data_IF_900541696629
#
_entry.id   IF_900541696629
#
_cell.length_a   1.000
_cell.length_b   1.000
_cell.length_c   1.000
_cell.angle_alpha   90.00
_cell.angle_beta   90.00
_cell.angle_gamma   90.00
#
_symmetry.space_group_name_H-M   'P 1'
#
loop_
_entity.id
_entity.type
_entity.pdbx_description
1 polymer ?
#
# COMPACT_ATOMS: atom_id res chain seq x y z
N UNK A 1 -43.29 -5.72 -2.63
CA UNK A 1 -43.04 -4.62 -3.95
C UNK A 1 -43.15 -3.36 -2.68
N UNK A 2 -42.29 -2.49 -3.00
CA UNK A 2 -42.17 -0.90 -2.82
C UNK A 2 -41.04 -0.37 -2.75
N UNK A 3 -41.08 0.12 -3.92
CA UNK A 3 -40.09 0.88 -5.11
C UNK A 3 -39.60 2.53 -4.00
N UNK A 4 -38.74 2.65 -3.10
CA UNK A 4 -37.77 3.73 -2.75
C UNK A 4 -37.23 4.70 -3.91
N UNK A 5 -38.13 5.87 -4.33
CA UNK A 5 -37.54 6.99 -4.87
C UNK A 5 -36.63 7.60 -4.43
N UNK A 6 -35.17 7.68 -4.45
CA UNK A 6 -34.97 8.86 -4.13
C UNK A 6 -34.42 10.12 -4.66
N UNK A 7 -35.12 11.49 -4.35
CA UNK A 7 -35.37 12.15 -5.38
C UNK A 7 -34.10 12.88 -4.66
N UNK A 8 -32.93 13.26 -5.71
CA UNK A 8 -32.00 14.02 -5.58
C UNK A 8 -32.46 15.09 -5.98
N UNK A 9 -32.23 16.28 -4.89
CA UNK A 9 -32.53 17.79 -4.66
C UNK A 9 -31.21 18.74 -5.54
N UNK A 10 -31.08 18.79 -6.32
CA UNK A 10 -29.46 19.82 -6.90
C UNK A 10 -30.29 21.14 -6.38
N UNK A 11 -29.66 21.82 -5.40
CA UNK A 11 -29.61 22.94 -4.92
C UNK A 11 -28.42 23.77 -5.84
N UNK A 12 -29.34 24.83 -6.94
CA UNK A 12 -28.52 25.66 -7.51
C UNK A 12 -28.73 27.19 -6.73
N UNK A 13 -27.39 27.17 -5.60
CA UNK A 13 -27.79 28.49 -5.34
C UNK A 13 -27.54 29.74 -6.68
N UNK A 14 -27.65 30.49 -6.49
CA UNK A 14 -27.46 31.52 -7.80
C UNK A 14 -27.12 32.66 -6.25
N UNK A 15 -25.89 32.62 -6.69
CA UNK A 15 -24.98 34.00 -6.25
C UNK A 15 -25.75 35.69 -6.90
N UNK A 16 -26.53 36.23 -5.84
CA UNK A 16 -27.49 37.46 -5.49
C UNK A 16 -26.21 38.51 -5.79
N UNK A 17 -26.07 39.05 -6.81
CA UNK A 17 -25.24 40.72 -7.14
C UNK A 17 -26.14 41.42 -6.16
N UNK A 18 -25.51 41.73 -5.04
CA UNK A 18 -26.13 42.67 -4.47
C UNK A 18 -25.18 43.81 -5.19
N UNK A 19 -25.86 45.17 -6.37
CA UNK A 19 -26.06 46.58 -6.32
C UNK A 19 -26.17 47.33 -5.22
N UNK A 20 -25.36 47.47 -4.45
CA UNK A 20 -25.48 49.07 -3.37
C UNK A 20 -25.78 50.25 -4.24
N UNK A 21 -26.62 50.79 -3.88
CA UNK A 21 -27.25 52.18 -3.97
C UNK A 21 -26.77 53.18 -3.22
N UNK A 22 -26.42 54.35 -3.67
CA UNK A 22 -26.09 55.39 -2.97
C UNK A 22 -26.91 55.68 -1.38
N UNK A 23 -25.75 56.06 -0.47
CA UNK A 23 -25.75 56.48 0.82
C UNK A 23 -24.47 56.98 1.00
N UNK A 24 -25.12 58.63 1.27
CA UNK A 24 -23.75 58.98 1.28
C UNK A 24 -23.52 59.20 3.01
N UNK A 25 -22.72 58.48 3.24
CA UNK A 25 -21.96 58.68 4.65
C UNK A 25 -20.38 58.71 4.33
N UNK A 26 -19.43 59.82 4.87
CA UNK A 26 -18.08 60.04 4.59
C UNK A 26 -17.67 58.98 5.43
N UNK A 27 -17.44 57.81 5.59
CA UNK A 27 -16.05 57.02 5.93
C UNK A 27 -14.91 57.79 5.55
N UNK A 28 -14.20 58.28 6.10
CA UNK A 28 -12.69 58.42 5.57
C UNK A 28 -11.83 57.93 5.71
N UNK A 29 -12.31 57.03 4.65
CA UNK A 29 -11.14 55.79 4.18
C UNK A 29 -10.26 56.46 3.70
N UNK A 30 -8.66 56.55 4.19
CA UNK A 30 -7.17 56.22 3.95
C UNK A 30 -7.22 55.65 2.54
N UNK A 31 -7.58 56.14 0.93
CA UNK A 31 -7.83 55.21 -0.29
C UNK A 31 -6.12 55.07 -0.20
N UNK A 32 -5.45 53.99 -0.03
CA UNK A 32 -4.28 53.63 -0.33
C UNK A 32 -3.63 54.36 -1.42
N UNK A 33 -2.58 55.20 -1.67
CA UNK A 33 -2.20 56.29 -2.96
C UNK A 33 -1.84 54.57 -3.71
N UNK A 34 -1.29 53.63 -3.01
CA UNK A 34 -0.76 52.16 -4.57
C UNK A 34 -1.93 51.31 -4.68
N UNK A 35 -1.13 51.15 -6.13
CA UNK A 35 -2.67 50.35 -7.15
C UNK A 35 -1.62 49.29 -7.66
N UNK A 36 -2.33 48.24 -7.80
CA UNK A 36 -1.35 47.57 -8.28
C UNK A 36 -1.85 47.41 -9.50
N UNK A 37 -0.81 47.12 -10.44
CA UNK A 37 -0.62 47.17 -11.49
C UNK A 37 -1.09 45.84 -12.61
N UNK A 38 -0.43 44.77 -12.00
CA UNK A 38 -0.25 43.62 -11.75
C UNK A 38 0.18 42.66 -10.69
N UNK A 39 -0.56 41.02 -11.05
CA UNK A 39 -0.57 40.62 -9.72
C UNK A 39 -0.65 39.40 -10.13
N UNK A 40 -0.06 38.14 -9.76
CA UNK A 40 -0.18 36.81 -9.95
C UNK A 40 0.15 36.16 -8.54
N UNK A 41 -1.03 35.94 -8.06
CA UNK A 41 -1.36 35.25 -6.41
C UNK A 41 -1.64 34.35 -6.34
N UNK A 42 -1.84 33.05 -7.17
CA UNK A 42 -2.04 32.01 -7.06
C UNK A 42 -0.63 31.08 -7.38
N UNK A 43 -0.22 30.57 -5.69
CA UNK A 43 0.91 29.81 -6.20
C UNK A 43 1.14 28.35 -6.26
N UNK A 44 1.42 27.31 -7.22
CA UNK A 44 1.89 26.00 -7.19
C UNK A 44 2.05 25.20 -5.67
N UNK A 45 1.53 24.01 -5.57
CA UNK A 45 1.77 23.27 -4.55
C UNK A 45 3.28 22.75 -4.19
N UNK A 46 3.85 22.45 -5.33
CA UNK A 46 5.35 22.05 -5.48
C UNK A 46 6.20 23.46 -5.23
N UNK A 47 5.71 24.28 -5.19
CA UNK A 47 6.40 25.39 -4.79
C UNK A 47 6.34 26.69 -6.17
N UNK A 48 6.53 27.95 -5.92
CA UNK A 48 6.27 28.91 -7.13
C UNK A 48 7.07 30.02 -6.81
N UNK A 49 7.49 31.28 -7.68
CA UNK A 49 7.68 32.38 -7.77
C UNK A 49 7.41 33.37 -8.54
N UNK A 50 6.98 34.81 -8.10
CA UNK A 50 5.60 35.57 -8.94
C UNK A 50 5.86 36.82 -8.39
N UNK A 51 5.71 37.76 -8.82
CA UNK A 51 5.76 39.48 -8.68
C UNK A 51 4.58 40.41 -8.75
N UNK A 52 4.14 40.80 -7.84
CA UNK A 52 3.33 41.74 -8.29
C UNK A 52 3.93 43.48 -8.72
N UNK A 53 3.39 44.11 -9.59
CA UNK A 53 3.90 45.35 -10.18
C UNK A 53 3.02 46.65 -9.29
N UNK A 54 3.31 47.74 -8.68
CA UNK A 54 2.33 48.76 -8.07
C UNK A 54 3.08 50.17 -9.23
N UNK A 55 2.01 51.13 -8.66
CA UNK A 55 2.46 52.00 -9.87
C UNK A 55 3.11 53.08 -9.14
N UNK A 56 4.00 52.80 -7.69
CA UNK A 56 4.77 53.67 -6.80
C UNK A 56 5.80 52.82 -6.29
N UNK A 57 7.03 53.88 -5.99
CA UNK A 57 7.93 53.28 -5.76
C UNK A 57 8.05 52.48 -4.12
N UNK A 58 8.53 51.46 -3.61
CA UNK A 58 8.45 50.65 -2.45
C UNK A 58 9.07 51.22 -1.45
N UNK A 59 8.83 51.24 -0.33
CA UNK A 59 10.10 50.71 0.37
C UNK A 59 9.82 49.83 1.08
N UNK A 60 9.13 49.22 1.49
CA UNK A 60 8.67 47.55 2.54
C UNK A 60 8.28 46.95 1.67
N UNK A 61 8.00 45.81 1.98
CA UNK A 61 7.07 44.72 1.85
C UNK A 61 7.11 43.77 2.42
N UNK A 62 6.54 42.88 2.73
CA UNK A 62 6.64 41.82 4.11
C UNK A 62 5.41 40.83 3.42
N UNK A 63 5.36 39.57 4.41
CA UNK A 63 4.19 38.58 4.86
C UNK A 63 4.62 37.94 6.39
N UNK A 64 3.34 38.32 7.01
CA UNK A 64 4.40 37.54 8.69
C UNK A 64 4.20 36.41 8.64
N UNK A 65 3.72 35.19 7.55
CA UNK A 65 3.96 34.11 7.53
C UNK A 65 5.12 33.55 6.65
N UNK A 66 5.90 32.37 7.81
CA UNK A 66 7.53 31.89 7.38
C UNK A 66 7.74 31.16 5.66
N UNK A 67 6.53 30.83 5.40
CA UNK A 67 6.62 29.56 4.21
C UNK A 67 6.61 30.80 2.76
N UNK A 68 5.99 32.28 2.77
CA UNK A 68 6.38 33.20 2.00
C UNK A 68 7.27 33.80 1.83
N UNK A 69 8.54 33.88 1.14
CA UNK A 69 9.04 35.03 1.12
C UNK A 69 9.09 35.77 0.38
N UNK A 70 9.47 36.79 0.88
CA UNK A 70 9.01 38.42 0.03
C UNK A 70 10.23 39.53 0.03
N UNK A 71 10.42 40.41 -1.12
CA UNK A 71 11.44 41.50 -1.18
C UNK A 71 10.95 42.31 -2.28
N UNK A 72 11.22 43.79 -1.89
CA UNK A 72 11.08 44.96 -3.11
C UNK A 72 11.81 45.54 -3.64
N UNK A 73 12.01 45.73 -4.92
CA UNK A 73 12.74 46.61 -5.57
C UNK A 73 12.21 47.73 -6.47
N UNK A 74 12.13 48.57 -6.47
CA UNK A 74 11.51 49.93 -7.19
C UNK A 74 9.85 50.34 -7.05
N UNK A 75 9.61 49.41 -8.39
CA UNK A 75 7.60 49.21 -7.96
C UNK A 75 7.40 47.71 -8.41
N UNK A 76 8.34 46.90 -7.95
CA UNK A 76 7.81 45.03 -7.89
C UNK A 76 8.40 44.90 -6.48
N UNK A 77 7.29 43.73 -6.02
CA UNK A 77 7.48 42.80 -5.26
C UNK A 77 7.84 41.47 -5.26
N UNK A 78 8.84 41.15 -5.52
CA UNK A 78 8.80 38.99 -5.71
C UNK A 78 8.91 38.58 -4.49
N UNK A 79 8.22 37.14 -4.66
CA UNK A 79 7.77 36.66 -3.66
C UNK A 79 8.14 35.19 -4.26
N UNK A 80 8.24 34.46 -3.18
CA UNK A 80 8.58 32.75 -3.55
C UNK A 80 7.87 32.20 -1.82
N UNK A 81 7.23 30.97 -2.74
CA UNK A 81 7.04 30.30 -1.78
C UNK A 81 7.52 28.48 -1.75
N UNK A 82 7.76 27.73 -0.80
CA UNK A 82 8.46 26.69 -0.80
C UNK A 82 7.22 25.41 -1.09
N UNK A 83 7.04 24.49 -1.72
CA UNK A 83 6.23 23.36 -1.33
C UNK A 83 5.31 23.42 -0.46
N UNK A 84 4.11 23.61 -0.94
CA UNK A 84 2.70 22.82 0.46
C UNK A 84 2.81 21.66 0.09
N UNK A 85 3.17 20.60 1.17
CA UNK A 85 3.10 19.07 1.48
C UNK A 85 1.81 18.78 2.06
N UNK A 86 0.94 20.06 2.55
CA UNK A 86 -0.68 19.76 2.51
C UNK A 86 -1.66 19.44 1.80
N UNK A 87 -2.20 18.61 1.99
CA UNK A 87 -3.68 18.76 0.82
C UNK A 87 -4.37 19.60 1.36
N UNK A 88 -3.99 20.50 2.19
CA UNK A 88 -5.22 21.74 1.98
C UNK A 88 -4.08 23.19 0.94
N UNK A 89 -4.85 23.87 0.70
CA UNK A 89 -4.19 25.17 0.50
C UNK A 89 -4.14 25.98 0.99
N UNK A 90 -3.22 26.94 1.61
CA UNK A 90 -2.84 27.77 2.35
C UNK A 90 -3.21 29.42 1.80
N UNK A 91 -3.17 30.31 2.38
CA UNK A 91 -3.46 31.81 2.56
C UNK A 91 -2.46 32.48 3.29
N UNK A 92 -2.24 33.59 2.65
CA UNK A 92 -1.64 34.61 3.12
C UNK A 92 -1.53 36.27 2.81
N UNK A 93 -1.25 37.27 3.28
CA UNK A 93 -1.53 38.27 2.75
C UNK A 93 0.45 38.79 2.51
N UNK A 94 0.38 40.05 1.81
CA UNK A 94 1.77 40.74 1.22
C UNK A 94 1.39 41.94 1.80
N UNK A 95 1.99 42.83 2.61
CA UNK A 95 2.16 43.66 2.94
C UNK A 95 3.11 44.94 2.39
N UNK A 96 2.24 45.96 1.75
CA UNK A 96 3.12 46.66 0.76
C UNK A 96 3.26 48.10 1.23
N UNK A 97 4.37 48.71 1.07
CA UNK A 97 4.57 49.98 1.67
C UNK A 97 5.05 50.84 0.64
N UNK A 98 4.64 52.48 0.59
CA UNK A 98 5.63 53.11 -0.18
C UNK A 98 5.76 54.41 0.96
N UNK A 99 5.22 54.23 2.06
CA UNK A 99 5.82 55.27 3.05
C UNK A 99 4.72 54.62 4.35
N UNK A 100 4.95 55.07 5.65
CA UNK A 100 4.30 55.07 6.81
C UNK A 100 2.93 54.68 6.84
N UNK A 101 2.17 56.37 5.89
CA UNK A 101 0.79 56.07 5.93
C UNK A 101 0.19 55.98 4.70
N UNK A 102 1.21 54.86 3.71
CA UNK A 102 0.64 54.75 2.63
C UNK A 102 0.95 53.12 2.17
N UNK A 103 -0.11 52.19 2.24
CA UNK A 103 0.07 51.07 2.38
C UNK A 103 -1.23 50.27 1.48
N UNK A 104 -0.93 49.10 0.88
CA UNK A 104 -1.35 48.07 0.76
C UNK A 104 -1.55 46.87 0.37
N UNK A 105 -2.68 45.57 0.94
CA UNK A 105 -2.20 44.81 1.48
C UNK A 105 -2.74 43.43 -0.46
N UNK A 106 -1.96 42.84 -0.30
CA UNK A 106 -2.49 41.62 -1.29
C UNK A 106 -2.68 40.08 -0.85
N UNK A 107 -3.32 39.48 -1.28
CA UNK A 107 -3.84 38.46 -0.63
C UNK A 107 -2.92 37.18 -1.27
N UNK A 108 -2.41 36.38 -1.51
CA UNK A 108 -1.73 35.27 -1.92
C UNK A 108 -2.24 33.87 -1.46
N UNK A 109 -2.53 33.35 -2.38
CA UNK A 109 -2.60 31.74 -1.84
C UNK A 109 -1.96 30.52 -2.89
N UNK A 110 -1.67 29.64 -2.14
CA UNK A 110 -0.94 28.38 -2.33
C UNK A 110 -2.16 27.15 -2.13
N UNK A 111 -1.85 26.64 -3.47
CA UNK A 111 -2.43 24.97 -3.30
C UNK A 111 -1.95 24.18 -2.34
N UNK A 112 -2.68 23.23 -2.20
CA UNK A 112 -2.32 22.04 -1.34
C UNK A 112 -1.42 21.00 -2.63
N UNK A 113 -1.31 19.97 -2.08
CA UNK A 113 -0.81 19.44 -3.08
C UNK A 113 -1.85 17.89 -2.99
N UNK A 114 -2.14 17.31 -4.12
CA UNK A 114 -2.79 16.76 -4.40
C UNK A 114 -1.83 15.99 -5.29
N UNK A 115 -1.61 14.41 -4.81
CA UNK A 115 -0.83 12.66 -5.65
C UNK A 115 -1.42 12.26 -4.80
N UNK A 116 -2.00 10.99 -5.70
CA UNK A 116 -2.70 10.05 -5.38
C UNK A 116 -2.94 8.96 -6.53
N UNK A 117 -2.71 7.60 -6.15
CA UNK A 117 -2.76 6.52 -7.59
C UNK A 117 -3.91 5.91 -7.16
N UNK A 118 -4.53 4.84 -7.60
CA UNK A 118 -5.86 4.15 -8.11
C UNK A 118 -5.16 2.94 -7.09
N UNK A 119 -5.24 2.31 -6.19
CA UNK A 119 -4.61 1.43 -4.80
C UNK A 119 -4.62 -0.31 -5.53
N UNK A 120 -3.75 -0.45 -4.79
CA UNK A 120 -3.57 -2.33 -5.21
C UNK A 120 -2.16 -2.37 -6.06
N UNK A 121 -1.40 -3.30 -5.56
CA UNK A 121 -0.44 -3.89 -6.35
C UNK A 121 -0.97 -4.25 -7.68
N UNK A 122 0.03 -4.94 -8.52
CA UNK A 122 -0.06 -5.73 -10.16
C UNK A 122 0.20 -7.06 -9.47
N UNK A 123 -0.45 -7.65 -9.67
CA UNK A 123 -0.47 -9.27 -10.08
C UNK A 123 -0.35 -9.69 -11.18
N UNK A 124 0.90 -10.10 -11.98
CA UNK A 124 1.32 -10.05 -13.66
C UNK A 124 1.79 -11.71 -13.65
N UNK A 125 0.33 -12.51 -14.62
CA UNK A 125 0.81 -13.99 -15.05
C UNK A 125 1.89 -13.69 -15.49
N UNK A 126 2.90 -15.07 -16.14
CA UNK A 126 4.12 -15.14 -16.47
C UNK A 126 4.03 -14.56 -17.88
N UNK A 127 3.21 -14.95 -18.25
CA UNK A 127 3.25 -14.53 -19.87
C UNK A 127 3.29 -12.76 -19.77
N UNK A 128 3.20 -12.05 -18.88
CA UNK A 128 3.50 -10.35 -18.76
C UNK A 128 1.78 -10.40 -19.04
N UNK A 129 1.86 -8.92 -19.61
CA UNK A 129 0.65 -8.03 -20.04
C UNK A 129 1.12 -6.85 -19.79
N UNK A 130 -0.28 -5.90 -19.86
CA UNK A 130 -0.47 -4.42 -19.96
C UNK A 130 -1.82 -4.48 -19.07
N UNK A 131 -0.65 -3.45 -18.07
CA UNK A 131 -1.83 -2.67 -16.94
C UNK A 131 -1.93 -1.43 -16.66
N UNK A 132 -2.65 -0.57 -15.94
CA UNK A 132 -2.78 0.65 -15.76
C UNK A 132 -3.00 1.23 -14.67
N UNK A 133 -2.74 2.40 -13.89
CA UNK A 133 -2.95 2.64 -12.80
C UNK A 133 -3.63 4.13 -13.07
N UNK A 134 -4.20 4.68 -12.61
CA UNK A 134 -5.08 6.23 -12.82
C UNK A 134 -4.14 6.71 -11.28
N UNK A 135 -3.49 8.24 -12.16
CA UNK A 135 -2.96 9.06 -11.05
C UNK A 135 -3.64 10.35 -11.19
N UNK A 136 -3.83 10.69 -9.65
CA UNK A 136 -4.44 11.61 -9.43
C UNK A 136 -3.87 12.61 -9.32
N UNK A 137 -2.88 13.69 -9.85
CA UNK A 137 -2.14 14.38 -9.22
C UNK A 137 -3.34 16.40 -9.99
N UNK A 138 -2.62 17.11 -9.35
CA UNK A 138 -2.97 18.82 -9.47
C UNK A 138 -1.23 19.29 -10.48
N UNK A 139 0.07 18.39 -9.78
CA UNK A 139 0.82 18.69 -10.65
C UNK A 139 1.29 17.66 -11.50
N UNK A 140 1.93 18.04 -12.16
CA UNK A 140 2.92 17.05 -13.14
C UNK A 140 3.65 16.15 -12.90
N UNK A 141 3.87 14.64 -13.12
CA UNK A 141 4.46 13.70 -12.47
C UNK A 141 5.37 13.15 -13.84
N UNK A 142 6.33 12.20 -13.63
CA UNK A 142 6.87 11.39 -14.45
C UNK A 142 7.70 9.85 -13.61
N UNK A 143 7.61 9.27 -14.97
CA UNK A 143 8.45 8.11 -14.17
C UNK A 143 10.22 8.51 -13.94
N UNK A 144 10.23 7.66 -12.84
CA UNK A 144 11.71 7.88 -12.13
C UNK A 144 12.31 7.00 -12.23
N UNK A 145 11.77 5.95 -12.18
CA UNK A 145 12.63 4.09 -12.02
C UNK A 145 11.47 3.17 -12.42
N UNK A 146 12.32 1.93 -13.25
CA UNK A 146 11.53 1.27 -13.19
C UNK A 146 12.73 -0.19 -13.77
N UNK A 147 12.28 -1.75 -13.39
CA UNK A 147 12.99 -2.62 -13.34
C UNK A 147 12.81 -3.11 -14.86
N UNK A 148 13.69 -3.50 -15.62
CA UNK A 148 14.03 -3.59 -16.98
C UNK A 148 13.34 -4.69 -17.60
N UNK A 149 12.71 -5.57 -17.11
CA UNK A 149 11.14 -6.17 -17.33
C UNK A 149 10.09 -5.50 -17.02
N UNK A 150 9.60 -4.20 -16.91
CA UNK A 150 8.35 -3.43 -16.64
C UNK A 150 8.85 -1.84 -17.54
N UNK A 151 8.08 -1.86 -18.98
CA UNK A 151 7.90 -0.60 -19.50
C UNK A 151 7.16 0.28 -19.22
N UNK A 152 6.87 0.99 -17.91
CA UNK A 152 6.20 2.26 -18.28
C UNK A 152 5.80 3.24 -19.11
N UNK A 153 4.65 3.85 -18.95
CA UNK A 153 4.42 4.80 -19.90
C UNK A 153 3.47 6.13 -19.35
N UNK A 154 3.29 6.84 -19.94
CA UNK A 154 2.22 8.00 -19.23
C UNK A 154 1.70 8.13 -20.51
N UNK A 155 0.35 7.61 -20.18
CA UNK A 155 -0.95 8.43 -20.98
C UNK A 155 -1.83 9.60 -20.49
N UNK A 156 -1.98 10.31 -20.52
CA UNK A 156 -2.60 11.69 -20.25
C UNK A 156 -2.84 11.56 -17.92
N UNK A 157 -3.68 11.11 -17.47
CA UNK A 157 -3.51 10.83 -16.06
C UNK A 157 -3.57 9.59 -15.72
N UNK A 158 -2.91 8.80 -16.51
CA UNK A 158 -2.58 6.95 -16.54
C UNK A 158 -0.88 6.58 -16.45
N UNK A 159 -0.49 5.88 -15.46
CA UNK A 159 0.82 4.89 -16.61
C UNK A 159 0.54 3.76 -16.40
N UNK A 160 0.65 3.49 -17.69
CA UNK A 160 0.62 2.11 -18.06
C UNK A 160 1.87 1.64 -18.23
N UNK A 161 1.79 -0.01 -18.19
CA UNK A 161 2.50 -0.48 -17.82
C UNK A 161 2.99 -1.84 -18.64
N UNK A 162 3.76 -2.40 -19.67
CA UNK A 162 3.92 -3.34 -20.12
C UNK A 162 5.11 -4.45 -19.28
N UNK A 163 4.24 -5.65 -18.54
CA UNK A 163 5.18 -6.67 -18.58
C UNK A 163 6.09 -7.44 -19.36
N UNK A 164 7.05 -7.82 -18.85
CA UNK A 164 7.55 -8.74 -19.99
C UNK A 164 7.14 -10.22 -19.62
N UNK A 165 7.14 -11.18 -20.33
CA UNK A 165 7.20 -12.08 -20.03
C UNK A 165 8.52 -12.56 -18.89
N UNK A 166 7.96 -13.90 -18.46
CA UNK A 166 8.81 -14.41 -16.99
C UNK A 166 9.08 -16.02 -17.27
N UNK A 167 10.09 -16.10 -17.45
CA UNK A 167 10.74 -17.49 -18.21
C UNK A 167 11.72 -17.84 -16.84
N UNK A 168 11.31 -18.07 -16.00
CA UNK A 168 12.41 -18.71 -15.05
C UNK A 168 10.91 -18.99 -13.94
N UNK A 169 11.59 -20.06 -13.31
CA UNK A 169 10.60 -20.97 -12.11
C UNK A 169 10.74 -19.97 -10.78
N UNK A 170 11.15 -18.86 -10.80
CA UNK A 170 10.97 -17.97 -9.82
C UNK A 170 10.12 -16.80 -9.45
N UNK A 171 8.77 -16.50 -8.73
CA UNK A 171 8.35 -15.51 -8.90
C UNK A 171 9.16 -13.81 -8.81
N UNK A 172 9.08 -12.83 -9.46
CA UNK A 172 9.75 -11.55 -9.35
C UNK A 172 8.95 -10.45 -8.32
N UNK A 173 9.99 -9.62 -8.17
CA UNK A 173 9.25 -8.54 -7.30
C UNK A 173 10.10 -7.11 -7.83
N UNK A 174 9.36 -6.16 -8.95
CA UNK A 174 9.98 -4.90 -8.93
C UNK A 174 8.92 -3.61 -8.58
N UNK A 175 9.41 -2.68 -8.65
CA UNK A 175 8.88 -1.03 -8.48
C UNK A 175 9.08 0.02 -9.76
N UNK A 176 7.57 0.48 -10.20
CA UNK A 176 7.46 1.52 -11.06
C UNK A 176 7.45 3.00 -10.07
N UNK A 177 8.33 3.41 -9.78
CA UNK A 177 8.64 4.71 -9.07
C UNK A 177 8.25 5.86 -9.84
N UNK A 178 7.38 7.18 -9.42
CA UNK A 178 6.82 7.72 -10.34
C UNK A 178 6.80 9.14 -9.32
N UNK A 179 6.40 10.33 -10.00
CA UNK A 179 6.34 11.82 -9.27
C UNK A 179 7.03 12.79 -9.74
N UNK A 180 7.69 13.55 -8.94
CA UNK A 180 8.56 14.75 -8.98
C UNK A 180 9.58 14.56 -8.03
N UNK A 181 10.74 15.35 -7.99
CA UNK A 181 11.88 15.43 -7.32
C UNK A 181 11.46 15.83 -5.81
N UNK A 182 10.20 16.17 -5.59
CA UNK A 182 9.77 16.18 -3.86
C UNK A 182 8.82 15.00 -3.64
N UNK A 183 7.81 14.51 -4.63
CA UNK A 183 7.16 13.45 -3.57
C UNK A 183 7.06 12.31 -4.96
N UNK A 184 7.18 11.10 -4.35
CA UNK A 184 7.47 10.10 -4.79
C UNK A 184 6.38 8.73 -4.93
N UNK A 185 5.89 7.89 -5.46
CA UNK A 185 4.67 6.77 -5.38
C UNK A 185 5.41 5.85 -5.78
N UNK A 186 4.86 4.88 -5.43
CA UNK A 186 5.67 3.31 -6.16
C UNK A 186 4.77 2.53 -6.43
N UNK A 187 4.61 2.12 -7.55
CA UNK A 187 3.32 0.81 -8.13
C UNK A 187 4.46 -0.20 -7.65
N UNK A 188 3.84 -1.77 -6.69
CA UNK A 188 4.64 -2.63 -6.99
C UNK A 188 4.08 -3.85 -7.92
N UNK A 189 4.79 -4.28 -8.25
CA UNK A 189 4.20 -5.23 -9.64
C UNK A 189 5.14 -6.61 -8.68
N UNK A 190 4.33 -7.85 -8.50
CA UNK A 190 4.61 -9.11 -8.59
C UNK A 190 4.12 -10.19 -9.93
N UNK A 191 5.10 -10.67 -10.11
CA UNK A 191 4.95 -11.49 -11.37
C UNK A 191 5.23 -13.18 -10.73
N UNK A 192 4.32 -14.18 -11.31
CA UNK A 192 4.08 -15.59 -10.99
C UNK A 192 2.57 -16.20 -11.41
N UNK A 193 2.49 -17.61 -11.55
CA UNK A 193 1.64 -18.48 -11.61
C UNK A 193 1.51 -19.55 -10.77
N UNK A 194 0.14 -20.06 -10.38
CA UNK A 194 1.24 -21.23 -9.28
C UNK A 194 1.36 -22.47 -10.50
N UNK A 195 1.05 -22.52 -11.66
CA UNK A 195 1.61 -23.75 -12.72
C UNK A 195 3.18 -23.74 -12.86
N UNK A 196 3.45 -22.58 -12.70
CA UNK A 196 5.16 -22.32 -13.16
C UNK A 196 5.63 -22.03 -12.22
N UNK A 197 5.37 -21.56 -10.59
CA UNK A 197 6.29 -21.18 -9.93
C UNK A 197 6.32 -21.46 -8.47
N UNK A 198 4.80 -22.51 -8.66
CA UNK A 198 4.77 -23.20 -7.00
C UNK A 198 4.26 -24.76 -6.90
N UNK A 199 3.67 -24.88 -8.33
CA UNK A 199 3.12 -26.53 -8.36
C UNK A 199 4.47 -27.20 -8.72
N UNK A 200 4.44 -28.65 -8.07
CA UNK A 200 5.50 -29.60 -8.02
C UNK A 200 7.02 -28.84 -7.80
N UNK A 201 6.68 -27.89 -6.46
CA UNK A 201 8.14 -27.42 -5.87
C UNK A 201 8.42 -27.70 -4.46
N UNK A 202 9.49 -27.62 -3.91
CA UNK A 202 10.12 -28.24 -2.93
C UNK A 202 9.81 -26.70 -1.84
N UNK A 203 9.30 -27.17 -0.95
CA UNK A 203 9.12 -26.13 0.58
C UNK A 203 10.19 -26.61 1.77
N UNK A 204 9.66 -25.52 3.23
CA UNK A 204 9.67 -25.81 4.35
C UNK A 204 8.75 -25.41 4.98
N UNK A 205 7.70 -25.86 5.30
CA UNK A 205 7.27 -25.03 6.36
C UNK A 205 7.61 -24.76 7.95
N UNK A 206 7.49 -23.82 8.53
CA UNK A 206 8.56 -23.31 9.98
C UNK A 206 7.69 -22.81 10.64
N UNK A 207 7.99 -22.92 11.77
CA UNK A 207 7.28 -22.04 12.85
C UNK A 207 7.82 -22.21 14.35
N UNK A 208 7.49 -22.15 15.32
CA UNK A 208 7.89 -22.15 16.84
C UNK A 208 7.11 -22.56 17.62
N UNK A 209 7.52 -24.03 17.88
CA UNK A 209 6.73 -24.84 18.65
C UNK A 209 6.22 -24.64 19.97
N UNK A 210 5.72 -25.64 20.74
CA UNK A 210 5.64 -25.07 22.47
C UNK A 210 6.55 -24.66 23.23
N UNK A 211 7.59 -25.39 22.85
CA UNK A 211 8.78 -24.98 23.93
C UNK A 211 9.63 -23.59 22.93
N UNK A 212 9.09 -22.62 22.15
CA UNK A 212 9.29 -21.52 21.71
C UNK A 212 10.82 -21.90 20.77
N UNK A 213 10.78 -23.51 19.86
CA UNK A 213 12.24 -23.64 19.50
C UNK A 213 11.52 -23.22 18.01
N UNK A 214 12.41 -23.37 17.09
CA UNK A 214 12.21 -23.70 16.04
C UNK A 214 12.23 -25.21 15.23
N UNK A 215 10.80 -25.25 14.77
CA UNK A 215 11.01 -26.76 14.22
C UNK A 215 10.51 -26.50 12.64
N UNK A 216 10.49 -27.44 11.87
CA UNK A 216 10.97 -27.29 10.56
C UNK A 216 10.52 -28.59 9.49
N UNK A 217 9.51 -28.48 8.80
CA UNK A 217 8.84 -29.77 8.08
C UNK A 217 9.04 -29.59 6.74
N UNK A 218 10.07 -30.38 5.77
CA UNK A 218 9.97 -30.47 4.71
C UNK A 218 8.76 -30.58 4.44
N UNK A 219 8.20 -30.01 2.73
CA UNK A 219 7.47 -29.98 1.98
C UNK A 219 6.93 -29.56 1.08
N UNK A 220 6.08 -30.03 0.22
CA UNK A 220 5.92 -30.16 -1.37
C UNK A 220 4.64 -29.81 -1.94
N UNK A 221 4.64 -28.67 -2.77
CA UNK A 221 2.74 -28.82 -3.68
C UNK A 221 2.87 -29.79 -4.63
N UNK A 222 1.79 -30.64 -4.72
CA UNK A 222 2.12 -31.24 -5.79
C UNK A 222 -0.28 -31.25 -6.26
N UNK A 223 -0.57 -31.87 -7.92
CA UNK A 223 -1.41 -32.06 -8.06
C UNK A 223 -1.37 -33.37 -8.27
N UNK A 224 -3.20 -33.74 -7.42
CA UNK A 224 -3.35 -35.94 -7.36
C UNK A 224 -4.79 -35.03 -8.35
N UNK A 225 -5.36 -35.89 -9.23
CA UNK A 225 -6.72 -35.65 -10.11
C UNK A 225 -7.05 -34.36 -9.94
N UNK A 226 -6.20 -33.38 -9.85
CA UNK A 226 -7.27 -31.48 -10.50
C UNK A 226 -7.53 -31.55 -8.92
N UNK A 227 -6.80 -31.97 -8.22
CA UNK A 227 -6.60 -31.02 -6.83
C UNK A 227 -5.64 -31.00 -6.29
N UNK A 228 -5.17 -29.46 -5.64
CA UNK A 228 -4.28 -29.26 -5.09
C UNK A 228 -3.80 -30.13 -3.43
N UNK A 229 -2.60 -30.27 -3.22
CA UNK A 229 -2.13 -30.90 -1.70
C UNK A 229 -0.76 -29.86 -1.59
N UNK A 230 -0.93 -29.11 -0.32
CA UNK A 230 0.55 -29.27 0.71
C UNK A 230 1.04 -30.64 1.29
N UNK A 231 1.74 -31.22 1.04
CA UNK A 231 2.47 -32.57 1.71
C UNK A 231 3.51 -31.84 2.78
N UNK A 232 3.39 -32.62 4.08
CA UNK A 232 4.69 -32.55 5.06
C UNK A 232 5.12 -34.26 4.87
N UNK A 233 6.10 -34.63 4.26
CA UNK A 233 6.16 -36.54 3.70
C UNK A 233 6.54 -36.56 4.73
N UNK A 234 7.77 -36.45 5.63
CA UNK A 234 8.27 -37.06 6.92
C UNK A 234 7.57 -36.84 8.04
N UNK A 235 6.12 -36.48 7.94
CA UNK A 235 4.74 -36.45 9.34
C UNK A 235 3.91 -37.47 8.33
N UNK A 236 3.74 -37.88 6.98
CA UNK A 236 2.71 -38.31 6.12
C UNK A 236 1.07 -37.60 6.52
N UNK A 237 1.55 -36.22 6.32
CA UNK A 237 0.70 -35.58 6.40
C UNK A 237 0.10 -34.52 5.33
N UNK A 238 -0.97 -34.18 4.87
CA UNK A 238 -1.15 -33.68 3.28
C UNK A 238 -2.59 -33.00 4.16
N UNK A 239 -2.32 -31.48 3.02
CA UNK A 239 -3.69 -30.56 3.42
C UNK A 239 -3.89 -30.71 1.56
N UNK A 240 -5.59 -30.47 1.90
CA UNK A 240 -6.00 -29.75 0.55
C UNK A 240 -5.87 -28.35 0.26
N UNK A 241 -5.15 -27.74 -0.59
CA UNK A 241 -4.77 -26.47 -0.79
C UNK A 241 -5.48 -25.51 -1.82
N UNK A 242 -6.28 -24.12 -1.86
CA UNK A 242 -6.21 -23.60 -3.29
C UNK A 242 -5.44 -22.67 -3.47
N UNK A 243 -5.23 -22.04 -4.95
CA UNK A 243 -4.69 -21.00 -5.05
C UNK A 243 -5.08 -20.10 -5.68
N UNK A 244 -4.81 -18.63 -5.71
CA UNK A 244 -5.52 -17.59 -5.88
C UNK A 244 -4.26 -16.72 -6.26
N UNK A 245 -4.24 -16.96 -7.83
CA UNK A 245 -3.00 -16.43 -8.73
C UNK A 245 -3.03 -14.30 -9.15
N UNK A 246 -4.45 -14.04 -8.69
CA UNK A 246 -4.70 -12.78 -8.62
C UNK A 246 -3.96 -12.12 -7.55
N UNK A 247 -3.64 -13.13 -6.55
CA UNK A 247 -2.82 -12.17 -5.18
C UNK A 247 -1.95 -13.42 -4.05
N UNK A 248 -1.70 -14.40 -5.42
CA UNK A 248 -0.36 -15.23 -5.79
C UNK A 248 -0.53 -15.89 -3.74
N UNK A 249 -1.72 -15.95 -3.72
CA UNK A 249 -2.01 -16.48 -2.44
C UNK A 249 -2.44 -18.10 -2.37
N UNK A 250 -1.77 -18.95 -1.85
CA UNK A 250 -2.02 -20.35 -1.29
C UNK A 250 -3.06 -20.21 -0.06
N UNK A 251 -4.17 -20.75 0.07
CA UNK A 251 -5.46 -20.98 0.88
C UNK A 251 -5.29 -22.65 1.28
N UNK A 252 -5.39 -22.50 2.96
CA UNK A 252 -5.60 -23.62 3.34
C UNK A 252 -6.79 -23.88 4.23
N UNK A 253 -8.11 -24.61 4.10
CA UNK A 253 -9.00 -24.39 4.88
C UNK A 253 -8.44 -24.95 5.83
N UNK A 254 -9.48 -24.96 7.29
CA UNK A 254 -9.17 -25.25 8.62
C UNK A 254 -9.88 -26.68 9.23
N UNK A 255 -9.87 -27.17 9.82
CA UNK A 255 -10.71 -28.45 10.55
C UNK A 255 -10.08 -29.81 9.39
N UNK A 256 -9.01 -29.77 8.67
CA UNK A 256 -8.67 -31.12 7.95
C UNK A 256 -8.32 -32.00 8.57
N UNK A 257 -8.93 -33.27 8.07
CA UNK A 257 -8.08 -34.42 8.38
C UNK A 257 -7.15 -34.76 7.32
N UNK A 258 -5.35 -34.52 8.15
CA UNK A 258 -4.00 -34.48 7.11
C UNK A 258 -3.46 -35.75 7.17
N UNK A 259 -4.05 -36.70 8.24
CA UNK A 259 -3.23 -37.87 8.31
C UNK A 259 -3.47 -38.92 9.76
N UNK A 260 -2.83 -39.37 9.83
CA UNK A 260 -2.74 -40.30 11.06
C UNK A 260 -1.13 -40.31 11.63
N UNK A 261 -1.24 -40.16 13.32
CA UNK A 261 -0.37 -40.65 14.05
C UNK A 261 -0.35 -41.57 15.08
N UNK A 262 0.76 -42.28 14.86
CA UNK A 262 1.07 -43.91 15.84
C UNK A 262 -0.01 -44.58 15.14
N UNK A 263 -0.31 -44.54 13.57
CA UNK A 263 -1.35 -45.54 13.24
C UNK A 263 -2.61 -45.97 14.09
N UNK A 264 -3.16 -45.07 14.83
CA UNK A 264 -4.05 -45.21 16.06
C UNK A 264 -5.00 -43.59 15.87
N UNK A 265 -4.32 -42.81 15.83
CA UNK A 265 -5.23 -41.42 16.06
C UNK A 265 -5.18 -40.52 14.67
N UNK A 266 -6.26 -40.28 14.07
CA UNK A 266 -6.44 -39.52 13.06
C UNK A 266 -5.84 -37.94 13.63
N UNK A 267 -4.81 -37.44 12.42
CA UNK A 267 -4.51 -35.61 12.72
C UNK A 267 -5.50 -35.00 11.77
N UNK A 268 -5.93 -33.88 12.77
CA UNK A 268 -6.23 -32.97 12.05
C UNK A 268 -6.26 -31.68 12.19
N UNK A 269 -6.09 -30.42 11.46
CA UNK A 269 -5.38 -29.31 11.58
C UNK A 269 -6.59 -28.92 12.12
N UNK A 270 -5.89 -27.36 12.68
CA UNK A 270 -6.69 -26.32 13.40
C UNK A 270 -5.66 -25.52 13.29
N UNK A 271 -6.38 -24.00 12.58
CA UNK A 271 -5.48 -22.82 13.26
C UNK A 271 -5.56 -22.45 14.70
N UNK A 272 -4.74 -21.81 15.36
CA UNK A 272 -4.02 -21.55 16.92
C UNK A 272 -4.90 -19.63 16.74
N UNK A 273 -5.46 -18.92 17.30
CA UNK A 273 -6.19 -17.83 17.47
C UNK A 273 -5.07 -16.93 18.73
N UNK A 274 -4.82 -15.91 18.49
CA UNK A 274 -3.97 -14.70 19.30
C UNK A 274 -3.99 -15.33 20.62
N UNK A 275 -5.43 -15.48 21.14
CA UNK A 275 -6.34 -15.73 22.31
C UNK A 275 -5.74 -17.23 22.81
N UNK A 276 -5.11 -17.97 21.96
CA UNK A 276 -3.84 -19.01 22.48
C UNK A 276 -4.74 -20.75 21.90
N UNK A 277 -5.99 -20.50 22.15
CA UNK A 277 -6.61 -21.56 21.58
C UNK A 277 -6.89 -22.51 19.92
N UNK A 278 -6.84 -23.50 20.06
CA UNK A 278 -7.19 -24.10 18.45
C UNK A 278 -8.95 -24.14 17.69
N UNK A 279 -8.90 -23.58 16.99
CA UNK A 279 -10.39 -23.27 16.65
C UNK A 279 -10.88 -24.22 15.04
N UNK A 280 -11.63 -25.54 15.84
CA UNK A 280 -12.15 -26.16 14.38
C UNK A 280 -13.63 -25.89 13.73
N UNK A 281 -13.42 -25.17 13.13
CA UNK A 281 -14.33 -24.41 12.04
C UNK A 281 -14.17 -24.74 10.85
N UNK A 282 -14.21 -25.12 9.88
CA UNK A 282 -14.37 -25.33 8.28
C UNK A 282 -14.46 -24.71 7.36
N UNK A 283 -15.04 -23.72 7.87
CA UNK A 283 -15.71 -22.17 6.89
C UNK A 283 -14.60 -20.97 7.35
N UNK A 284 -13.25 -21.31 8.26
CA UNK A 284 -12.39 -20.77 8.27
C UNK A 284 -11.12 -21.09 7.37
N UNK A 285 -10.09 -19.79 6.66
CA UNK A 285 -9.07 -20.40 6.18
C UNK A 285 -7.79 -19.60 6.23
N UNK A 286 -7.02 -20.35 6.50
CA UNK A 286 -5.19 -20.07 6.23
C UNK A 286 -5.29 -19.77 5.70
N UNK A 287 -4.33 -18.02 5.24
CA UNK A 287 -3.69 -17.60 3.73
C UNK A 287 -2.13 -17.73 3.79
N UNK A 288 -1.74 -17.65 3.32
CA UNK A 288 -0.25 -17.80 2.92
C UNK A 288 -0.15 -17.13 1.54
N UNK A 289 0.16 -15.64 1.69
CA UNK A 289 0.66 -15.10 0.82
C UNK A 289 1.80 -14.96 0.44
N UNK A 290 2.37 -14.90 -1.06
CA UNK A 290 3.73 -14.90 -1.52
C UNK A 290 3.92 -13.85 -1.63
N UNK A 291 5.68 -13.43 -1.08
CA UNK A 291 6.14 -12.58 -1.27
C UNK A 291 7.72 -12.78 -1.78
N UNK A 292 8.48 -11.94 -2.02
CA UNK A 292 10.04 -12.28 -2.60
C UNK A 292 10.72 -11.23 -1.89
N UNK A 293 12.08 -12.04 -1.20
CA UNK A 293 13.23 -11.72 -0.30
C UNK A 293 14.36 -11.57 -1.27
N UNK A 294 15.14 -10.66 -1.52
CA UNK A 294 16.21 -10.67 -1.84
C UNK A 294 17.57 -10.66 -0.57
N UNK A 295 18.33 -11.54 -0.78
CA UNK A 295 19.63 -11.95 0.07
C UNK A 295 21.02 -12.29 -0.96
N UNK A 296 22.03 -12.86 -0.46
CA UNK A 296 23.66 -12.79 -0.84
C UNK A 296 23.48 -13.74 -2.00
N UNK A 297 22.62 -14.95 -1.68
CA UNK A 297 22.69 -16.17 -2.46
C UNK A 297 21.46 -16.13 -3.32
N UNK A 298 20.79 -15.09 -3.75
CA UNK A 298 19.34 -15.23 -4.15
C UNK A 298 18.11 -14.87 -3.86
N UNK A 299 17.40 -15.18 -4.85
CA UNK A 299 15.73 -14.94 -4.56
C UNK A 299 15.06 -15.74 -4.00
N UNK A 300 14.52 -15.42 -2.74
CA UNK A 300 13.41 -16.73 -1.89
C UNK A 300 12.03 -15.93 -2.09
N UNK A 301 11.19 -17.06 -2.07
CA UNK A 301 9.77 -17.12 -2.25
C UNK A 301 9.41 -17.55 -0.73
N UNK A 302 8.56 -16.14 0.01
CA UNK A 302 8.13 -16.76 1.34
C UNK A 302 6.75 -16.43 1.58
N UNK A 303 5.60 -17.19 2.31
CA UNK A 303 4.38 -17.05 2.40
C UNK A 303 4.45 -17.21 4.06
N UNK A 304 4.25 -15.98 4.98
CA UNK A 304 3.91 -16.42 6.68
C UNK A 304 2.36 -16.26 6.35
N UNK A 305 1.36 -17.48 7.12
CA UNK A 305 0.68 -17.72 7.44
C UNK A 305 -0.29 -16.37 7.99
N UNK A 306 -1.22 -16.19 7.52
CA UNK A 306 -2.09 -15.19 7.93
C UNK A 306 -3.58 -15.57 8.37
N UNK A 307 -4.53 -14.52 8.38
CA UNK A 307 -6.29 -14.78 8.46
C UNK A 307 -6.87 -14.33 9.78
N UNK A 308 -7.97 -14.38 9.69
CA UNK A 308 -9.07 -14.45 11.17
C UNK A 308 -9.94 -15.13 11.39
N UNK A 309 -9.93 -15.56 12.77
CA UNK A 309 -11.17 -16.60 13.32
C UNK A 309 -12.10 -15.17 13.51
N UNK A 310 -13.42 -14.83 13.01
CA UNK A 310 -13.94 -13.62 13.24
C UNK A 310 -13.08 -12.10 13.26
N UNK A 311 -12.77 -11.78 14.66
CA UNK A 311 -12.29 -10.37 14.98
C UNK A 311 -10.55 -11.07 15.75
N UNK A 312 -10.85 -12.19 15.78
CA UNK A 312 -8.99 -12.81 16.52
C UNK A 312 -8.23 -13.18 14.98
N UNK A 313 -6.96 -12.81 15.05
CA UNK A 313 -5.85 -13.61 14.13
C UNK A 313 -5.16 -14.76 14.53
N UNK A 314 -5.04 -14.88 13.70
CA UNK A 314 -4.88 -16.51 13.28
C UNK A 314 -2.55 -16.34 13.44
N UNK A 315 -2.67 -17.25 14.24
CA UNK A 315 -1.04 -16.80 14.56
C UNK A 315 -0.40 -18.14 14.68
N UNK A 316 -0.61 -19.63 14.17
CA UNK A 316 -0.34 -20.52 14.20
C UNK A 316 -1.24 -21.90 13.92
N UNK A 317 -0.41 -22.76 13.44
CA UNK A 317 -1.70 -24.53 13.22
C UNK A 317 -1.60 -25.15 14.77
N UNK A 318 -2.01 -25.96 14.62
CA UNK A 318 -1.97 -27.17 15.74
C UNK A 318 -2.32 -28.24 14.97
N UNK A 319 -2.01 -29.34 15.51
CA UNK A 319 -1.98 -30.75 15.40
C UNK A 319 -3.04 -31.27 16.09
N UNK A 320 -4.28 -31.42 15.94
CA UNK A 320 -5.06 -32.07 16.76
C UNK A 320 -5.14 -33.85 16.44
N UNK A 321 -5.62 -34.66 17.56
CA UNK A 321 -5.41 -36.14 17.64
C UNK A 321 -7.42 -36.25 17.66
N UNK A 322 -7.81 -37.25 16.80
CA UNK A 322 -8.78 -37.54 17.07
C UNK A 322 -8.91 -39.37 16.63
N UNK A 323 -9.84 -40.00 17.85
CA UNK A 323 -10.03 -41.45 17.58
C UNK A 323 -11.31 -41.78 16.61
N UNK A 324 -11.43 -40.50 15.81
CA UNK A 324 -12.49 -40.93 14.14
C UNK A 324 -12.22 -40.16 13.49
N UNK A 325 -12.17 -40.82 12.02
CA UNK A 325 -11.90 -39.37 10.69
C UNK A 325 -13.07 -38.96 10.55
N UNK A 326 -13.99 -38.49 11.59
CA UNK A 326 -15.12 -37.72 11.93
C UNK A 326 -14.41 -36.57 12.97
N UNK A 327 -14.33 -35.87 12.45
CA UNK A 327 -14.08 -34.41 13.74
C UNK A 327 -15.24 -34.07 14.64
N UNK A 328 -16.25 -34.67 15.04
CA UNK A 328 -17.89 -35.05 15.56
C UNK A 328 -17.38 -35.07 17.31
N UNK A 329 -16.67 -35.30 17.69
CA UNK A 329 -15.89 -35.45 18.92
C UNK A 329 -14.81 -34.11 19.17
N UNK A 330 -15.01 -34.55 20.58
CA UNK A 330 -13.87 -33.46 21.27
C UNK A 330 -12.24 -34.00 20.76
N UNK A 331 -11.04 -33.30 20.38
CA UNK A 331 -9.70 -33.81 20.29
C UNK A 331 -9.59 -35.05 21.95
N UNK A 332 -8.93 -36.22 21.30
CA UNK A 332 -7.97 -36.41 22.69
C UNK A 332 -7.02 -36.01 23.09
N UNK A 333 -6.30 -35.50 21.98
CA UNK A 333 -4.83 -34.84 22.54
C UNK A 333 -4.29 -33.77 21.48
N UNK A 334 -3.35 -33.38 21.18
CA UNK A 334 -2.25 -32.84 20.44
C UNK A 334 -0.72 -33.15 20.58
N UNK A 335 -0.44 -33.43 18.55
CA UNK A 335 0.77 -33.65 18.46
C UNK A 335 1.82 -33.04 19.06
N UNK A 336 1.46 -31.66 17.90
CA UNK A 336 2.43 -30.22 18.49
C UNK A 336 1.37 -28.93 17.88
N UNK A 337 1.90 -27.84 17.65
CA UNK A 337 1.83 -26.71 17.34
C UNK A 337 2.82 -25.78 16.83
N UNK A 338 2.48 -25.26 15.58
CA UNK A 338 3.30 -23.72 15.02
C UNK A 338 2.56 -22.61 15.40
N UNK A 339 3.60 -21.76 16.00
CA UNK A 339 3.68 -20.31 16.20
C UNK A 339 4.14 -19.45 14.81
N UNK A 340 3.87 -18.26 14.25
CA UNK A 340 4.78 -17.73 13.30
C UNK A 340 4.85 -18.52 12.15
N UNK A 341 4.08 -19.04 11.68
CA UNK A 341 3.83 -20.62 10.85
C UNK A 341 4.51 -19.24 9.39
N UNK A 342 5.43 -19.81 8.49
CA UNK A 342 6.09 -19.73 7.23
C UNK A 342 6.05 -20.20 6.61
N UNK A 343 5.50 -20.54 5.14
CA UNK A 343 6.06 -21.31 3.81
C UNK A 343 7.19 -20.65 3.31
N UNK A 344 8.29 -21.47 2.98
CA UNK A 344 9.73 -20.60 2.16
C UNK A 344 9.95 -22.36 1.20
N UNK A 345 9.73 -21.42 -0.14
CA UNK A 345 10.09 -22.03 -1.18
C UNK A 345 11.68 -21.95 -1.50
N UNK A 346 12.20 -23.18 -1.40
CA UNK A 346 13.33 -23.51 -1.25
C UNK A 346 13.64 -25.27 -1.47
N UNK A 347 14.82 -25.59 -1.46
CA UNK A 347 15.09 -26.52 -1.73
C UNK A 347 14.80 -27.80 -0.41
N UNK A 348 14.55 -28.62 0.25
CA UNK A 348 13.99 -29.33 1.13
C UNK A 348 15.68 -29.83 1.82
N UNK A 349 16.32 -29.93 1.27
CA UNK A 349 17.91 -30.66 1.39
C UNK A 349 18.59 -29.06 2.04
N UNK A 350 18.17 -27.80 1.42
CA UNK A 350 19.00 -26.71 2.35
C UNK A 350 18.16 -26.30 3.46
N UNK A 351 18.30 -27.22 4.71
CA UNK A 351 17.43 -26.55 6.05
C UNK A 351 18.07 -25.85 6.70
N UNK A 352 19.51 -25.59 6.17
CA UNK A 352 20.76 -25.14 7.26
C UNK A 352 20.29 -23.61 6.61
N UNK A 353 20.07 -23.05 5.62
CA UNK A 353 19.14 -21.80 4.82
C UNK A 353 17.87 -21.28 5.36
N UNK A 354 17.26 -22.28 5.70
CA UNK A 354 15.80 -21.94 6.42
C UNK A 354 15.96 -21.34 7.59
N UNK A 355 17.41 -21.88 8.70
CA UNK A 355 17.62 -21.70 9.75
C UNK A 355 18.46 -20.31 9.64
N UNK A 356 19.09 -19.93 8.71
CA UNK A 356 19.76 -18.73 9.18
C UNK A 356 18.67 -17.36 8.35
N UNK A 357 17.50 -17.56 7.57
CA UNK A 357 16.70 -16.90 7.46
C UNK A 357 15.66 -16.59 8.72
N UNK A 358 15.51 -17.48 9.66
CA UNK A 358 15.18 -16.88 10.89
C UNK A 358 15.38 -15.82 12.17
N UNK A 359 16.72 -16.07 11.63
CA UNK A 359 17.85 -15.69 12.42
C UNK A 359 18.00 -14.33 11.94
N UNK A 360 17.62 -13.76 11.03
CA UNK A 360 17.84 -12.35 9.88
C UNK A 360 16.37 -11.78 10.28
N UNK A 361 15.55 -12.62 10.16
CA UNK A 361 13.76 -11.76 10.33
C UNK A 361 13.65 -11.28 12.17
N UNK A 362 14.11 -12.20 13.07
CA UNK A 362 13.99 -11.85 14.26
C UNK A 362 14.93 -10.90 14.13
N UNK A 363 15.53 -10.05 13.89
CA UNK A 363 16.43 -9.11 13.83
C UNK A 363 16.09 -7.80 13.20
N UNK A 364 15.07 -8.04 11.90
CA UNK A 364 14.16 -6.66 11.14
C UNK A 364 12.93 -6.74 12.33
N UNK A 365 12.44 -7.70 13.23
CA UNK A 365 11.08 -7.58 13.45
C UNK A 365 11.49 -7.10 15.30
N UNK A 366 12.84 -6.61 15.74
CA UNK A 366 13.01 -5.94 16.83
C UNK A 366 12.98 -4.16 16.45
#
# INVERSE_FOLDING_TARGET
MKKFILLFIIGVTAFSLFSCSDGEGEMNSNSSGIKVVSAETDLKAIGDAQAITVNKDITKAYSNDNWLSVTAEGKTVSFAAAANKSRESRNTTIVIKASDSDSTIVNVSQKGLVFSYSDGNIVSPNEGGNFAKKVVSNEGFEILSAPDWITPTIDGDSIRMNVAENNTDDIRKGYVTFGTDQFKETIEVMQGSFEDNFLDQDYVLMGYNQNNQVEMYRANIFDWKGIDYLSLPDQGWTFGIEFDDETLTLKIANAQAIGSYLNTYYVYSSFLGADGYPYVDTSIYGNFKFDVMEDEDGTIAYAPLSGKISSIDIIGISFLLYTSNEATTSPVGQVNYLTNVTLLKMDADDMAGAKAYIQVKQYIMR
#
